data_IF_579216783580
#
_entry.id   IF_579216783580
#
_cell.length_a   1.000
_cell.length_b   1.000
_cell.length_c   1.000
_cell.angle_alpha   90.00
_cell.angle_beta   90.00
_cell.angle_gamma   90.00
#
_symmetry.space_group_name_H-M   'P 1'
#
loop_
_entity.id
_entity.type
_entity.pdbx_description
1 polymer ?
#
# COMPACT_ATOMS: atom_id res chain seq x y z
N UNK A 1 -4.42 26.12 -11.56
CA UNK A 1 -2.80 25.45 -10.81
C UNK A 1 -3.01 24.45 -11.73
N UNK A 2 -2.06 23.64 -11.23
CA UNK A 2 -1.49 22.71 -12.44
C UNK A 2 -1.00 21.74 -11.12
N UNK A 3 -1.43 20.17 -12.85
CA UNK A 3 -1.61 19.01 -11.94
C UNK A 3 -0.28 18.59 -11.34
N UNK A 4 -0.03 17.89 -10.27
CA UNK A 4 1.26 17.45 -9.49
C UNK A 4 1.52 16.35 -10.33
N UNK A 5 1.06 15.24 -11.13
CA UNK A 5 1.60 14.31 -12.11
C UNK A 5 1.42 14.73 -13.48
N UNK A 6 0.81 15.08 -13.86
CA UNK A 6 0.92 16.01 -15.60
C UNK A 6 0.81 17.41 -16.28
N UNK A 7 1.07 18.04 -15.03
CA UNK A 7 0.96 19.36 -15.49
C UNK A 7 0.14 20.40 -16.22
N UNK A 8 -1.34 19.53 -16.31
CA UNK A 8 -2.35 19.98 -16.88
C UNK A 8 -3.00 21.17 -16.31
N UNK A 9 -4.18 21.59 -17.01
CA UNK A 9 -4.80 22.72 -15.71
C UNK A 9 -5.75 21.93 -15.14
N UNK A 10 -5.95 22.49 -13.79
CA UNK A 10 -7.07 21.42 -12.75
C UNK A 10 -7.89 22.55 -12.77
N UNK A 11 -9.03 22.41 -12.17
CA UNK A 11 -9.97 22.92 -11.88
C UNK A 11 -10.47 22.80 -10.18
N UNK A 12 -11.14 23.89 -9.67
CA UNK A 12 -11.81 23.77 -8.55
C UNK A 12 -13.04 22.52 -8.45
N UNK A 13 -12.97 21.96 -7.23
CA UNK A 13 -13.86 20.90 -7.16
C UNK A 13 -14.67 21.24 -6.09
N UNK A 14 -13.99 21.03 -4.71
CA UNK A 14 -14.51 21.80 -3.10
C UNK A 14 -13.83 22.12 -2.74
N UNK A 15 -14.76 22.85 -1.14
CA UNK A 15 -13.91 22.80 0.11
C UNK A 15 -13.66 21.59 0.70
N UNK A 16 -12.42 21.68 1.28
CA UNK A 16 -11.59 20.42 2.18
C UNK A 16 -11.39 20.25 3.88
N UNK A 17 -13.12 19.68 4.33
CA UNK A 17 -12.43 20.00 5.29
C UNK A 17 -11.86 18.40 6.24
N UNK A 18 -10.98 18.31 7.03
CA UNK A 18 -10.18 17.42 7.49
C UNK A 18 -11.23 17.00 8.82
N UNK A 19 -11.54 15.59 8.58
CA UNK A 19 -12.38 14.85 10.36
C UNK A 19 -11.62 14.65 10.89
N UNK A 20 -10.66 15.15 11.51
CA UNK A 20 -9.72 14.56 12.33
C UNK A 20 -10.64 15.11 13.59
N UNK A 21 -10.42 14.41 14.64
CA UNK A 21 -11.49 14.38 16.00
C UNK A 21 -10.37 15.46 16.95
N UNK A 22 -9.05 15.69 16.65
CA UNK A 22 -8.33 16.74 16.85
C UNK A 22 -8.27 18.18 15.98
N UNK A 23 -8.32 19.26 16.87
CA UNK A 23 -8.05 20.26 16.30
C UNK A 23 -7.44 21.00 14.71
N UNK A 24 -8.88 20.62 13.85
CA UNK A 24 -8.67 20.84 12.33
C UNK A 24 -8.14 22.09 12.16
N UNK A 25 -7.93 23.17 12.85
CA UNK A 25 -7.02 24.40 12.71
C UNK A 25 -5.76 24.12 12.64
N UNK A 26 -4.90 22.79 12.96
CA UNK A 26 -3.84 22.46 12.91
C UNK A 26 -3.40 22.34 11.29
N UNK A 27 -4.34 21.82 10.48
CA UNK A 27 -3.49 21.37 9.23
C UNK A 27 -4.54 22.62 8.20
N UNK A 28 -5.47 23.63 9.11
CA UNK A 28 -5.81 24.62 7.70
C UNK A 28 -6.65 23.98 6.87
N UNK A 29 -7.60 25.41 6.15
CA UNK A 29 -8.20 25.05 5.35
C UNK A 29 -7.34 25.06 4.45
N UNK A 30 -8.31 23.59 3.28
CA UNK A 30 -8.12 23.08 1.97
C UNK A 30 -9.11 23.25 1.06
N UNK A 31 -8.64 23.55 -0.01
CA UNK A 31 -10.11 23.70 -1.28
C UNK A 31 -9.17 22.38 -2.23
N UNK A 32 -10.33 21.28 -2.77
CA UNK A 32 -9.84 20.24 -3.53
C UNK A 32 -9.63 20.76 -4.87
N UNK A 33 -8.82 20.30 -5.84
CA UNK A 33 -8.25 20.64 -6.82
C UNK A 33 -8.56 19.21 -7.83
N UNK A 34 -8.82 19.43 -9.15
CA UNK A 34 -9.41 18.22 -9.87
C UNK A 34 -8.61 18.43 -11.23
N UNK A 35 -7.53 17.37 -11.81
CA UNK A 35 -6.98 17.35 -13.30
C UNK A 35 -8.02 16.57 -13.85
N UNK A 36 -8.56 17.38 -15.22
CA UNK A 36 -9.56 17.18 -16.58
C UNK A 36 -8.85 15.79 -17.23
N UNK A 37 -7.29 15.45 -16.91
CA UNK A 37 -6.32 14.76 -18.03
C UNK A 37 -6.11 13.44 -17.12
N UNK A 38 -6.20 13.69 -16.02
CA UNK A 38 -6.36 11.98 -15.31
C UNK A 38 -6.63 12.02 -14.20
N UNK A 39 -7.56 12.87 -13.96
CA UNK A 39 -9.07 12.60 -13.04
C UNK A 39 -7.84 12.57 -11.51
N UNK A 40 -6.65 12.83 -11.31
CA UNK A 40 -6.65 13.47 -9.93
C UNK A 40 -6.72 14.23 -9.52
N UNK A 41 -6.72 13.84 -8.20
CA UNK A 41 -7.44 14.90 -7.62
C UNK A 41 -6.54 15.38 -6.58
N UNK A 42 -6.13 16.66 -5.66
CA UNK A 42 -5.37 17.31 -4.18
C UNK A 42 -6.03 18.30 -3.82
N UNK A 43 -5.37 18.26 -2.53
CA UNK A 43 -5.51 19.66 -1.68
C UNK A 43 -4.33 21.04 -2.21
N UNK A 44 -5.25 22.36 -1.65
CA UNK A 44 -4.64 23.02 -2.04
C UNK A 44 -5.19 24.23 -0.76
N UNK A 45 -4.43 25.12 -0.24
CA UNK A 45 -3.11 25.17 -0.57
C UNK A 45 -2.69 23.73 -0.07
N UNK A 46 -1.40 22.59 0.00
CA UNK A 46 -0.86 21.73 0.85
C UNK A 46 -0.65 21.89 2.26
N UNK A 47 -0.91 21.29 3.62
CA UNK A 47 -0.36 21.49 4.95
C UNK A 47 1.00 21.78 4.70
N UNK A 48 1.95 22.25 6.05
CA UNK A 48 2.96 23.01 5.74
C UNK A 48 3.92 21.82 6.37
N UNK A 49 4.67 21.14 5.53
CA UNK A 49 5.21 19.54 6.21
C UNK A 49 5.52 19.57 7.41
N UNK A 50 6.04 20.63 8.15
CA UNK A 50 6.37 20.20 9.54
C UNK A 50 4.66 20.13 10.73
N UNK A 51 3.85 20.53 10.05
CA UNK A 51 2.69 20.39 11.24
C UNK A 51 2.33 19.16 10.78
N UNK A 52 2.54 18.76 9.13
CA UNK A 52 2.15 17.41 9.09
C UNK A 52 2.71 16.08 10.16
N UNK A 53 4.42 16.26 10.06
CA UNK A 53 5.34 15.50 10.33
C UNK A 53 4.86 15.34 11.95
N UNK A 54 4.62 16.36 12.51
CA UNK A 54 3.98 16.50 13.61
C UNK A 54 2.68 15.51 13.92
N UNK A 55 1.81 15.92 13.18
CA UNK A 55 0.76 15.52 13.72
C UNK A 55 0.80 13.71 13.31
N UNK A 56 1.51 13.62 12.27
CA UNK A 56 1.70 11.91 12.09
C UNK A 56 2.59 11.13 13.53
N UNK A 57 3.52 11.83 14.29
CA UNK A 57 4.06 11.45 15.13
C UNK A 57 3.57 11.41 16.51
N UNK A 58 2.24 12.40 16.79
CA UNK A 58 2.38 12.64 18.18
C UNK A 58 0.25 12.72 18.01
N UNK A 59 -0.19 13.31 17.23
CA UNK A 59 -1.70 13.27 17.27
C UNK A 59 -2.03 11.82 16.32
N UNK A 60 -1.90 11.26 15.37
CA UNK A 60 -2.64 10.27 14.46
C UNK A 60 -3.27 9.12 15.35
N UNK A 61 -1.74 8.51 16.03
CA UNK A 61 -2.26 7.05 16.66
C UNK A 61 -2.54 7.39 17.75
N UNK A 62 -2.59 8.73 18.72
CA UNK A 62 -3.00 8.69 20.06
C UNK A 62 -4.60 9.23 19.88
N UNK A 63 -5.45 9.36 18.84
CA UNK A 63 -6.74 9.55 18.77
C UNK A 63 -7.42 8.76 17.95
N UNK A 64 -6.87 8.07 17.10
CA UNK A 64 -7.43 7.63 15.98
C UNK A 64 -7.20 6.11 15.57
N UNK A 65 -6.01 5.53 15.87
CA UNK A 65 -5.77 3.83 15.73
C UNK A 65 -4.87 3.63 16.39
N UNK A 66 -5.38 2.99 17.67
CA UNK A 66 -4.64 2.32 18.93
C UNK A 66 -3.66 1.18 18.03
N UNK A 67 -2.65 0.51 18.81
CA UNK A 67 -2.22 -0.06 18.03
C UNK A 67 -2.47 -1.46 18.41
N UNK A 68 -3.25 -1.94 19.04
CA UNK A 68 -4.12 -3.29 19.71
C UNK A 68 -4.37 -4.04 18.33
N UNK A 69 -4.78 -3.02 17.44
CA UNK A 69 -5.19 -3.76 16.35
C UNK A 69 -4.31 -4.36 15.19
N UNK A 70 -3.05 -4.17 15.69
CA UNK A 70 -1.79 -4.55 14.48
C UNK A 70 -1.38 -6.04 14.50
N UNK A 71 -2.34 -6.50 15.31
CA UNK A 71 -1.66 -8.16 15.36
C UNK A 71 -1.56 -8.87 14.31
N UNK A 72 -0.51 -9.93 14.26
CA UNK A 72 -0.15 -10.85 12.73
C UNK A 72 -1.29 -11.90 13.13
N UNK A 73 -1.57 -12.41 14.52
CA UNK A 73 -3.01 -13.40 14.37
C UNK A 73 -4.09 -13.26 13.84
N UNK A 74 -3.54 -13.89 12.46
CA UNK A 74 -4.91 -13.84 11.60
C UNK A 74 -6.10 -14.96 11.74
N UNK A 75 -6.07 -15.26 12.62
CA UNK A 75 -7.40 -16.43 13.32
C UNK A 75 -8.67 -15.26 14.58
N UNK A 76 -7.42 -14.55 15.06
CA UNK A 76 -8.15 -13.73 16.12
C UNK A 76 -8.43 -12.36 15.84
N UNK A 77 -7.44 -11.54 14.41
CA UNK A 77 -7.88 -10.29 13.86
C UNK A 77 -7.74 -10.30 12.10
N UNK A 78 -8.58 -9.37 11.61
CA UNK A 78 -9.42 -9.04 10.76
C UNK A 78 -8.19 -8.48 9.68
N UNK A 79 -7.49 -7.53 10.62
CA UNK A 79 -6.31 -6.75 9.99
C UNK A 79 -5.06 -7.61 9.70
N UNK A 80 -5.02 -8.93 10.18
CA UNK A 80 -4.13 -10.01 9.89
C UNK A 80 -4.49 -10.70 8.70
N UNK A 81 -5.73 -10.83 8.26
CA UNK A 81 -5.93 -10.85 7.39
C UNK A 81 -6.23 -9.83 6.01
N UNK A 82 -6.31 -8.89 5.95
CA UNK A 82 -6.03 -7.96 4.63
C UNK A 82 -4.35 -8.64 4.36
N UNK A 83 -3.46 -7.75 5.78
CA UNK A 83 -2.07 -8.12 5.21
C UNK A 83 -1.75 -9.57 4.60
N UNK A 84 -2.53 -10.67 4.72
CA UNK A 84 -2.47 -11.86 4.41
C UNK A 84 -2.76 -12.20 2.75
N UNK A 85 -4.06 -10.71 2.71
CA UNK A 85 -4.66 -10.69 0.84
C UNK A 85 -3.93 -10.64 0.33
N UNK A 86 -3.05 -9.27 0.86
CA UNK A 86 -1.30 -8.64 0.03
C UNK A 86 -0.54 -9.78 -0.24
N UNK A 87 -0.07 -10.50 0.69
CA UNK A 87 1.00 -11.71 0.44
C UNK A 87 0.47 -12.38 -0.58
N UNK A 88 -1.05 -13.18 -0.55
CA UNK A 88 -1.36 -13.92 -1.65
C UNK A 88 -1.50 -13.38 -3.08
N UNK A 89 -1.90 -11.90 -2.73
CA UNK A 89 -1.41 -11.34 -3.88
C UNK A 89 -0.37 -11.16 -4.68
N UNK A 90 0.77 -10.44 -3.68
CA UNK A 90 2.06 -10.49 -4.43
C UNK A 90 2.43 -12.10 -5.04
N UNK A 91 2.14 -12.99 -4.50
CA UNK A 91 3.01 -14.13 -4.51
C UNK A 91 2.01 -14.78 -5.89
N UNK A 92 1.64 -13.84 -6.84
CA UNK A 92 0.95 -14.04 -7.77
C UNK A 92 2.25 -13.26 -8.90
N UNK A 93 2.74 -12.53 -8.67
CA UNK A 93 3.83 -12.04 -9.35
C UNK A 93 5.17 -12.26 -8.91
N UNK A 94 5.31 -12.19 -8.24
CA UNK A 94 6.76 -12.33 -7.37
C UNK A 94 6.65 -13.71 -6.99
N UNK A 95 8.17 -14.00 -6.84
CA UNK A 95 8.56 -15.37 -6.89
C UNK A 95 9.48 -15.12 -5.76
N UNK A 96 8.64 -15.26 -4.11
CA UNK A 96 9.47 -14.73 -3.28
C UNK A 96 10.77 -15.31 -2.34
N UNK A 97 10.84 -16.07 -3.18
CA UNK A 97 12.53 -16.72 -2.80
C UNK A 97 13.47 -15.78 -3.55
N UNK A 98 13.38 -14.89 -4.69
CA UNK A 98 14.35 -14.37 -4.92
C UNK A 98 14.26 -12.75 -4.33
N UNK A 99 13.47 -12.36 -3.66
CA UNK A 99 13.54 -11.17 -2.85
C UNK A 99 14.19 -11.43 -1.45
N UNK A 100 15.38 -10.75 -1.39
CA UNK A 100 16.26 -10.78 -0.20
C UNK A 100 16.13 -9.57 0.30
N UNK A 101 15.66 -8.47 0.16
CA UNK A 101 15.90 -6.92 0.61
C UNK A 101 13.94 -6.59 0.38
N UNK A 102 13.46 -5.88 1.38
CA UNK A 102 11.91 -4.99 0.94
C UNK A 102 12.12 -3.87 1.87
N UNK A 103 11.98 -2.98 1.32
CA UNK A 103 11.26 -1.82 1.98
C UNK A 103 9.97 -1.60 1.91
N UNK A 104 9.58 -1.03 3.50
CA UNK A 104 7.70 -1.20 3.64
C UNK A 104 8.05 0.98 3.87
N UNK A 105 7.52 1.54 3.48
CA UNK A 105 7.32 2.68 3.74
C UNK A 105 5.86 3.38 4.09
N UNK A 106 5.71 3.57 5.33
CA UNK A 106 4.56 4.19 5.91
C UNK A 106 4.35 3.25 6.37
N UNK A 107 5.21 1.85 7.08
CA UNK A 107 4.89 0.64 7.64
C UNK A 107 3.83 0.22 8.39
N UNK A 108 3.76 1.20 9.29
CA UNK A 108 2.69 1.29 10.58
C UNK A 108 3.42 0.23 11.93
N UNK A 109 2.72 -0.87 12.00
CA UNK A 109 3.54 -1.71 13.29
C UNK A 109 4.34 -2.63 12.23
N UNK A 110 4.42 -2.80 10.93
CA UNK A 110 5.08 -3.84 9.95
C UNK A 110 4.24 -5.18 9.56
N UNK A 111 2.64 -4.90 10.02
CA UNK A 111 2.20 -6.21 9.87
C UNK A 111 2.67 -7.46 8.48
N UNK A 112 2.78 -6.46 7.30
CA UNK A 112 2.76 -7.08 6.40
C UNK A 112 4.20 -7.61 6.15
N UNK A 113 5.11 -6.85 6.26
CA UNK A 113 6.18 -7.41 5.93
C UNK A 113 7.19 -8.70 7.25
N UNK A 114 6.27 -8.32 8.20
CA UNK A 114 6.54 -9.57 9.21
C UNK A 114 5.76 -10.71 8.43
N UNK A 115 4.73 -10.83 8.03
CA UNK A 115 4.04 -11.43 7.63
C UNK A 115 4.26 -12.66 6.63
N UNK A 116 5.16 -11.62 5.76
CA UNK A 116 6.37 -11.80 4.86
C UNK A 116 7.24 -13.16 4.99
N UNK A 117 7.77 -12.33 5.81
CA UNK A 117 9.59 -12.75 6.53
C UNK A 117 8.74 -14.05 7.47
N UNK A 118 7.65 -14.37 8.00
CA UNK A 118 7.36 -15.67 8.59
C UNK A 118 6.85 -16.93 7.66
N UNK A 119 6.57 -16.43 6.41
CA UNK A 119 6.63 -17.30 5.52
C UNK A 119 7.78 -17.72 4.38
N UNK A 120 8.84 -16.35 4.69
CA UNK A 120 9.98 -16.21 3.93
C UNK A 120 11.12 -15.75 4.59
N UNK A 121 11.97 -16.47 5.29
CA UNK A 121 12.67 -16.10 6.56
C UNK A 121 13.91 -15.17 6.46
N UNK A 122 14.23 -15.47 4.98
CA UNK A 122 15.56 -15.33 4.34
C UNK A 122 15.67 -13.36 4.13
N UNK A 123 13.86 -13.14 4.24
CA UNK A 123 13.90 -12.24 3.58
C UNK A 123 14.04 -10.77 4.67
N UNK A 124 15.17 -9.27 4.19
CA UNK A 124 15.66 -8.18 5.27
C UNK A 124 14.42 -7.28 5.39
N UNK A 125 14.09 -7.17 6.14
CA UNK A 125 13.13 -6.41 6.13
C UNK A 125 13.48 -4.36 6.61
N UNK A 126 13.41 -3.81 5.80
CA UNK A 126 14.05 -2.06 6.14
C UNK A 126 12.25 -1.44 5.93
N UNK A 127 12.36 -0.18 6.72
CA UNK A 127 11.34 0.55 6.64
C UNK A 127 11.21 1.93 6.99
N UNK A 128 10.49 2.76 6.06
CA UNK A 128 10.83 4.68 6.99
C UNK A 128 9.31 4.73 7.55
N UNK A 129 9.17 4.66 9.10
CA UNK A 129 8.22 4.88 10.03
C UNK A 129 8.12 6.02 10.97
N UNK A 130 7.37 7.28 11.18
CA UNK A 130 7.76 7.96 11.67
C UNK A 130 7.37 7.75 13.08
N UNK A 131 5.98 7.37 13.68
CA UNK A 131 5.18 7.05 14.91
C UNK A 131 6.24 6.18 15.97
N UNK A 132 6.51 6.92 16.74
CA UNK A 132 7.53 6.40 17.94
C UNK A 132 6.83 4.92 18.34
N UNK A 133 5.61 4.93 18.84
CA UNK A 133 5.50 3.41 18.98
C UNK A 133 5.40 2.39 18.01
N UNK A 134 5.05 2.77 16.97
CA UNK A 134 5.30 1.63 15.56
C UNK A 134 6.59 1.51 15.73
N UNK A 135 7.45 2.28 15.94
CA UNK A 135 8.97 1.89 15.87
C UNK A 135 9.58 0.70 17.12
N UNK A 136 8.80 1.25 17.93
CA UNK A 136 9.11 0.10 19.23
C UNK A 136 8.97 -1.27 18.67
N UNK A 137 7.59 -1.08 18.18
CA UNK A 137 7.06 -2.50 17.43
C UNK A 137 8.05 -3.25 16.35
N UNK A 138 8.40 -1.85 15.63
CA UNK A 138 8.92 -2.68 14.17
C UNK A 138 10.51 -3.16 14.47
N UNK A 139 11.06 -2.79 16.12
CA UNK A 139 12.39 -2.80 16.38
C UNK A 139 12.33 -4.44 16.72
N UNK A 140 11.05 -4.89 17.99
CA UNK A 140 10.81 -6.08 18.10
C UNK A 140 10.43 -6.96 17.00
N UNK A 141 10.03 -6.58 15.86
CA UNK A 141 9.81 -7.44 14.76
C UNK A 141 10.98 -7.38 13.82
N UNK A 142 12.59 -7.19 14.04
CA UNK A 142 13.42 -6.76 13.29
C UNK A 142 13.61 -5.92 12.33
N UNK A 143 12.78 -5.08 12.24
CA UNK A 143 12.91 -4.01 11.02
C UNK A 143 13.54 -3.52 11.18
N UNK A 144 14.94 -2.89 10.17
CA UNK A 144 15.62 -1.63 10.23
C UNK A 144 15.01 -0.48 10.00
N UNK A 145 14.74 0.67 10.55
CA UNK A 145 13.96 1.31 10.60
C UNK A 145 14.63 2.76 10.00
N UNK A 146 14.42 3.15 8.99
CA UNK A 146 15.24 4.52 8.46
C UNK A 146 14.18 5.95 9.58
N UNK A 147 15.03 6.44 9.85
CA UNK A 147 14.24 8.37 9.92
C UNK A 147 14.35 8.98 8.86
N UNK A 148 15.01 8.58 7.90
CA UNK A 148 15.15 9.62 6.54
C UNK A 148 15.53 8.66 5.52
N UNK A 149 14.57 8.86 4.40
CA UNK A 149 14.73 7.65 2.72
C UNK A 149 15.74 8.09 2.26
N UNK A 150 16.55 9.68 2.18
CA UNK A 150 17.86 10.07 1.95
C UNK A 150 18.79 9.28 2.32
N UNK A 151 18.82 8.91 3.55
CA UNK A 151 19.88 8.38 4.44
C UNK A 151 20.25 6.38 4.14
N UNK A 152 19.10 6.03 3.33
CA UNK A 152 19.83 4.58 2.77
C UNK A 152 20.38 4.36 1.64
N UNK A 153 21.46 3.36 2.09
CA UNK A 153 22.38 3.40 1.18
C UNK A 153 22.22 2.21 0.27
N UNK A 154 20.89 1.25 0.77
CA UNK A 154 20.54 -0.10 0.54
C UNK A 154 19.88 0.04 -0.96
N UNK A 155 19.65 -1.20 -1.44
CA UNK A 155 18.65 -1.73 -2.84
C UNK A 155 18.16 -2.65 -2.43
N UNK A 156 16.56 -2.11 -2.84
CA UNK A 156 15.72 -3.27 -2.99
C UNK A 156 15.07 -4.10 -3.79
N UNK A 157 14.49 -5.35 -3.44
CA UNK A 157 14.48 -6.17 -4.66
C UNK A 157 12.23 -6.46 -4.28
N UNK A 158 12.07 -5.73 -3.04
CA UNK A 158 10.73 -5.06 -3.20
C UNK A 158 10.77 -3.94 -2.58
N UNK A 159 9.50 -2.49 -2.88
CA UNK A 159 9.59 -1.83 -2.04
C UNK A 159 7.61 -1.91 -1.80
N UNK A 160 7.21 -1.63 -0.73
CA UNK A 160 5.54 -1.38 -0.64
C UNK A 160 5.25 -0.37 -0.24
N UNK A 161 4.35 0.74 -0.45
CA UNK A 161 3.88 1.68 -0.18
C UNK A 161 2.56 1.30 0.01
N UNK A 162 1.49 1.12 1.23
CA UNK A 162 0.45 1.26 1.49
C UNK A 162 -0.31 2.26 2.60
N UNK A 163 -1.67 2.48 2.01
CA UNK A 163 -2.17 3.68 2.61
C UNK A 163 -0.95 4.48 3.17
N UNK A 164 -0.16 5.56 2.33
CA UNK A 164 0.61 6.31 3.02
C UNK A 164 1.23 7.67 1.67
N UNK A 165 0.82 7.33 0.51
CA UNK A 165 0.91 8.00 -0.77
C UNK A 165 0.19 9.29 -0.60
N UNK A 166 -0.96 8.73 -0.10
CA UNK A 166 -2.28 9.47 -0.16
C UNK A 166 -2.15 10.82 1.09
N UNK A 167 -1.05 10.52 1.88
CA UNK A 167 -1.04 11.81 2.94
C UNK A 167 0.34 12.13 2.81
N UNK A 168 0.99 12.44 1.85
CA UNK A 168 2.31 12.68 1.34
C UNK A 168 1.73 14.15 0.74
N UNK A 169 2.67 15.52 0.48
CA UNK A 169 2.52 16.96 -0.17
C UNK A 169 2.80 16.81 -1.13
N UNK A 170 3.56 15.97 -1.63
CA UNK A 170 4.15 15.83 -2.89
C UNK A 170 4.55 14.57 -3.55
N UNK A 171 4.55 13.84 -4.48
CA UNK A 171 5.15 12.34 -5.47
C UNK A 171 6.44 12.37 -5.71
N UNK A 172 7.40 13.40 -5.01
CA UNK A 172 8.92 13.23 -5.21
C UNK A 172 9.45 11.90 -4.89
N UNK A 173 8.64 11.19 -3.87
CA UNK A 173 9.07 9.52 -2.73
C UNK A 173 8.92 8.80 -4.07
N UNK A 174 8.37 8.66 -5.02
CA UNK A 174 8.18 7.71 -6.29
C UNK A 174 9.44 8.12 -6.78
N UNK A 175 10.75 8.43 -6.97
CA UNK A 175 11.86 9.49 -7.34
C UNK A 175 12.66 8.34 -6.60
N UNK A 176 12.61 9.02 -4.93
CA UNK A 176 13.13 8.01 -4.20
C UNK A 176 13.40 6.56 -4.10
N UNK A 177 12.12 5.89 -4.47
CA UNK A 177 11.63 4.23 -4.78
C UNK A 177 12.32 3.97 -5.43
N UNK A 178 12.52 4.78 -6.87
CA UNK A 178 13.26 4.29 -7.98
C UNK A 178 15.08 4.26 -7.76
N UNK A 179 14.91 5.01 -7.29
CA UNK A 179 16.44 5.23 -6.71
C UNK A 179 17.23 4.09 -5.10
N UNK A 180 16.02 3.83 -4.69
CA UNK A 180 16.71 2.64 -3.62
C UNK A 180 15.83 1.44 -4.31
N UNK A 181 15.54 0.80 -5.64
CA UNK A 181 15.25 0.08 -5.98
C UNK A 181 16.14 -0.76 -7.20
N UNK A 182 16.39 -1.91 -7.23
CA UNK A 182 17.37 -2.51 -7.86
C UNK A 182 16.73 -2.82 -9.48
N UNK A 183 17.33 -3.27 -10.36
CA UNK A 183 16.87 -3.22 -11.95
C UNK A 183 16.29 -4.44 -11.91
N UNK A 184 15.08 -4.50 -12.45
CA UNK A 184 13.99 -5.73 -11.80
C UNK A 184 13.20 -5.83 -10.74
N UNK A 185 13.11 -4.84 -10.25
CA UNK A 185 12.73 -4.82 -8.71
C UNK A 185 11.04 -4.53 -8.87
N UNK A 186 10.37 -4.68 -8.09
CA UNK A 186 9.12 -4.48 -7.37
C UNK A 186 8.62 -3.35 -7.13
N UNK A 187 7.72 -2.70 -7.19
CA UNK A 187 7.05 -1.49 -6.45
C UNK A 187 5.27 -1.59 -6.32
N UNK A 188 4.53 -1.74 -5.35
CA UNK A 188 3.44 -2.18 -5.29
C UNK A 188 3.14 -0.81 -3.95
N UNK A 189 2.32 -0.58 -4.69
CA UNK A 189 1.07 0.49 -3.92
C UNK A 189 -0.38 0.29 -3.85
N UNK A 190 -0.34 0.85 -2.74
CA UNK A 190 -1.87 0.61 -2.47
C UNK A 190 -2.69 1.79 -2.07
N UNK A 191 -3.79 3.04 -2.62
CA UNK A 191 -4.01 4.08 -2.18
C UNK A 191 -5.69 3.64 -1.73
N UNK A 192 -6.86 4.35 -1.46
CA UNK A 192 -7.72 4.87 -1.68
C UNK A 192 -8.40 5.13 -3.11
N UNK A 193 -8.87 4.45 -3.94
CA UNK A 193 -9.50 4.57 -5.13
C UNK A 193 -10.43 5.96 -4.87
N UNK A 194 -10.66 7.03 -5.71
CA UNK A 194 -10.98 7.99 -6.06
C UNK A 194 -11.72 8.74 -6.90
N UNK A 195 -12.04 7.50 -7.58
CA UNK A 195 -12.86 8.01 -9.06
C UNK A 195 -13.93 8.69 -8.83
N UNK A 196 -14.09 9.72 -9.05
CA UNK A 196 -15.08 10.68 -9.03
C UNK A 196 -16.48 10.14 -9.70
N UNK A 197 -17.31 9.62 -9.63
CA UNK A 197 -18.53 9.26 -10.00
C UNK A 197 -19.81 9.29 -9.50
N UNK A 198 -21.23 9.55 -9.87
CA UNK A 198 -22.31 9.63 -8.81
C UNK A 198 -22.18 9.27 -7.62
N UNK A 199 -21.70 8.28 -7.16
CA UNK A 199 -21.68 7.50 -6.03
C UNK A 199 -20.15 7.69 -5.04
N UNK A 200 -19.39 8.58 -5.64
CA UNK A 200 -18.10 8.84 -4.81
C UNK A 200 -18.96 10.59 -4.17
N UNK A 201 -18.12 10.39 -2.93
CA UNK A 201 -18.69 11.65 -2.23
C UNK A 201 -17.18 11.58 -1.08
N UNK A 202 -16.25 12.42 -1.83
CA UNK A 202 -15.26 13.00 -0.40
C UNK A 202 -15.86 12.29 0.87
N UNK A 203 -15.26 11.74 1.27
CA UNK A 203 -15.40 11.64 2.75
C UNK A 203 -14.71 11.70 3.48
N UNK A 204 -14.86 12.77 5.26
CA UNK A 204 -13.93 12.82 6.17
C UNK A 204 -13.06 11.63 6.27
N UNK A 205 -11.79 11.55 6.24
CA UNK A 205 -11.19 10.04 6.53
C UNK A 205 -10.34 10.99 7.90
N UNK A 206 -10.39 10.03 9.13
CA UNK A 206 -9.66 10.14 10.33
C UNK A 206 -8.47 10.46 10.28
N UNK A 207 -7.74 10.58 9.19
CA UNK A 207 -6.95 11.04 8.54
C UNK A 207 -6.43 12.10 7.59
N UNK A 208 -5.55 13.05 7.52
CA UNK A 208 -5.31 13.85 5.90
C UNK A 208 -5.34 13.12 5.16
N UNK A 209 -6.32 13.01 3.91
CA UNK A 209 -5.65 12.60 2.36
C UNK A 209 -5.74 14.17 2.20
N UNK A 210 -4.38 14.32 1.63
CA UNK A 210 -3.77 15.47 0.51
C UNK A 210 -3.69 15.03 -0.91
N UNK A 211 -3.80 13.83 -1.33
CA UNK A 211 -4.04 13.45 -2.55
C UNK A 211 -4.67 12.23 -3.19
N UNK A 212 -5.55 12.33 -4.10
CA UNK A 212 -6.69 11.13 -4.08
C UNK A 212 -6.73 10.89 -5.91
N UNK A 213 -6.11 9.75 -5.59
CA UNK A 213 -5.80 8.43 -6.86
C UNK A 213 -7.18 7.91 -7.79
N UNK A 214 -6.63 7.90 -8.74
CA UNK A 214 -7.52 7.14 -9.91
C UNK A 214 -7.26 6.16 -10.37
N UNK A 215 -7.41 5.08 -11.28
CA UNK A 215 -6.32 4.31 -11.96
C UNK A 215 -5.55 5.49 -13.13
N UNK A 216 -6.22 6.27 -13.84
CA UNK A 216 -5.78 7.06 -14.95
C UNK A 216 -4.25 7.94 -14.52
N UNK A 217 -4.60 8.11 -12.97
CA UNK A 217 -3.33 9.26 -12.25
C UNK A 217 -2.29 8.00 -12.48
N UNK A 218 -2.89 6.56 -11.46
CA UNK A 218 -1.68 5.58 -11.44
C UNK A 218 -0.78 5.53 -12.98
N UNK A 219 -1.36 5.36 -13.97
CA UNK A 219 -1.11 5.19 -15.42
C UNK A 219 -0.02 6.34 -15.94
N UNK A 220 -0.33 7.69 -15.56
CA UNK A 220 0.46 9.00 -15.91
C UNK A 220 1.67 8.74 -14.87
N UNK A 221 1.39 8.30 -13.31
CA UNK A 221 2.66 8.07 -12.80
C UNK A 221 3.75 7.38 -13.29
N UNK A 222 2.72 6.09 -13.54
CA UNK A 222 3.71 5.23 -14.19
C UNK A 222 4.86 5.44 -15.51
N UNK A 223 4.16 6.15 -16.42
CA UNK A 223 4.66 6.95 -16.99
C UNK A 223 5.47 8.19 -17.00
N UNK A 224 5.28 8.98 -16.16
CA UNK A 224 5.69 10.10 -15.98
C UNK A 224 7.33 9.37 -14.83
N UNK A 225 7.30 8.49 -14.67
CA UNK A 225 8.22 7.81 -13.53
C UNK A 225 9.20 6.82 -13.95
N UNK A 226 9.22 6.82 -15.29
CA UNK A 226 9.18 5.29 -16.58
C UNK A 226 8.98 3.57 -15.66
N UNK A 227 7.89 3.12 -15.27
CA UNK A 227 7.51 2.15 -14.56
C UNK A 227 6.55 1.20 -15.80
N UNK A 228 7.06 0.37 -15.37
CA UNK A 228 6.22 -0.71 -16.10
C UNK A 228 4.76 -1.11 -15.30
N UNK A 229 3.54 -1.27 -15.88
CA UNK A 229 2.17 -1.61 -15.11
C UNK A 229 2.50 -3.11 -15.14
N UNK A 230 2.49 -4.10 -13.90
CA UNK A 230 2.22 -4.93 -14.23
C UNK A 230 0.78 -5.64 -13.87
N UNK A 231 0.28 -4.64 -13.17
CA UNK A 231 -1.20 -4.70 -13.05
C UNK A 231 -1.69 -3.60 -12.57
N UNK A 232 -3.09 -2.70 -12.57
CA UNK A 232 -3.97 -1.88 -11.71
C UNK A 232 -5.28 -2.47 -11.99
N UNK A 233 -5.43 -2.93 -10.42
CA UNK A 233 -6.60 -3.60 -10.18
C UNK A 233 -7.46 -2.79 -8.71
N UNK A 234 -8.71 -3.08 -8.56
CA UNK A 234 -9.40 -2.86 -7.48
C UNK A 234 -9.51 -3.74 -6.64
N UNK A 235 -9.36 -3.27 -4.91
CA UNK A 235 -9.22 -4.58 -4.03
C UNK A 235 -10.65 -4.19 -3.65
N UNK A 236 -11.61 -5.08 -4.20
CA UNK A 236 -13.42 -5.12 -3.52
C UNK A 236 -13.06 -5.89 -2.43
N UNK A 237 -12.63 -5.37 -0.85
CA UNK A 237 -13.19 -6.20 0.04
C UNK A 237 -13.82 -4.38 0.61
N UNK A 238 -15.21 -4.84 0.99
CA UNK A 238 -15.67 -3.72 1.92
C UNK A 238 -15.40 -3.76 2.85
N UNK A 239 -14.82 -3.03 3.55
CA UNK A 239 -14.42 -2.61 4.50
C UNK A 239 -14.92 -2.39 5.98
N UNK A 240 -15.87 -2.63 6.05
CA UNK A 240 -17.29 -2.54 7.26
C UNK A 240 -18.15 -3.50 7.41
N UNK A 241 -18.94 -4.25 6.46
CA UNK A 241 -19.26 -5.12 6.86
C UNK A 241 -19.13 -6.68 6.94
N UNK A 242 -17.86 -6.84 6.21
CA UNK A 242 -17.47 -8.63 6.10
C UNK A 242 -16.46 -8.60 7.40
N UNK A 243 -15.70 -7.34 7.88
CA UNK A 243 -14.81 -7.60 8.71
C UNK A 243 -14.92 -7.28 10.28
N UNK A 244 -16.46 -7.19 10.77
CA UNK A 244 -16.96 -7.51 12.21
C UNK A 244 -17.35 -9.07 11.83
N UNK A 245 -17.33 -9.75 11.28
CA UNK A 245 -17.65 -11.19 11.15
C UNK A 245 -16.56 -12.15 11.23
N UNK A 246 -16.08 -12.27 12.55
CA UNK A 246 -14.85 -13.24 12.79
C UNK A 246 -14.88 -14.72 12.03
N UNK A 247 -16.30 -15.22 11.62
CA UNK A 247 -16.40 -16.35 10.73
C UNK A 247 -16.08 -16.23 9.49
N UNK A 248 -16.18 -15.01 8.94
CA UNK A 248 -16.21 -14.78 7.74
C UNK A 248 -14.77 -15.14 7.70
N UNK A 249 -13.53 -13.89 8.73
CA UNK A 249 -12.12 -14.14 8.51
C UNK A 249 -11.82 -15.53 8.52
N UNK A 250 -12.36 -16.05 9.30
CA UNK A 250 -11.47 -17.67 9.75
C UNK A 250 -11.69 -18.47 8.13
N UNK A 251 -13.29 -18.82 8.22
CA UNK A 251 -13.42 -19.58 7.13
C UNK A 251 -11.99 -19.07 5.74
N UNK A 252 -11.92 -17.52 5.24
CA UNK A 252 -11.20 -17.56 4.30
C UNK A 252 -9.57 -17.52 4.71
N UNK A 253 -9.13 -17.93 5.86
CA UNK A 253 -7.83 -18.29 6.24
C UNK A 253 -7.87 -20.02 5.99
N UNK A 254 -8.79 -20.61 6.60
CA UNK A 254 -8.76 -21.46 5.90
C UNK A 254 -9.22 -21.88 4.69
N UNK A 255 -9.28 -21.79 4.01
CA UNK A 255 -9.73 -21.76 2.43
C UNK A 255 -8.16 -21.27 1.86
N UNK A 256 -7.67 -20.71 2.09
CA UNK A 256 -6.35 -19.72 2.17
C UNK A 256 -4.90 -21.28 2.06
N UNK A 257 -5.37 -21.56 3.22
CA UNK A 257 -4.35 -22.63 3.81
C UNK A 257 -5.22 -23.85 2.90
N UNK A 258 -6.09 -24.31 2.49
CA UNK A 258 -6.54 -25.35 1.40
C UNK A 258 -5.61 -25.34 -0.05
N UNK A 259 -5.73 -23.80 -0.24
CA UNK A 259 -5.14 -23.24 -1.43
C UNK A 259 -3.94 -23.39 -1.69
N UNK A 260 -3.09 -23.21 -0.35
CA UNK A 260 -1.80 -23.04 -0.47
C UNK A 260 -1.26 -24.66 -0.72
N UNK A 261 -1.56 -25.47 0.03
CA UNK A 261 -1.84 -26.68 -0.27
C UNK A 261 -2.12 -27.40 -1.76
N UNK A 262 -3.23 -26.89 -2.19
CA UNK A 262 -3.74 -27.40 -2.98
C UNK A 262 -2.71 -26.94 -4.48
N UNK A 263 -2.20 -25.51 -4.44
CA UNK A 263 -1.32 -25.12 -5.26
C UNK A 263 0.59 -25.57 -4.95
N UNK A 264 0.68 -26.19 -3.84
CA UNK A 264 2.07 -26.94 -3.52
C UNK A 264 1.90 -28.23 -4.69
N UNK A 265 0.50 -28.99 -4.23
CA UNK A 265 0.67 -30.33 -5.17
C UNK A 265 -0.06 -30.22 -6.39
N UNK A 266 -0.32 -28.96 -6.87
CA UNK A 266 -0.36 -28.61 -8.37
C UNK A 266 1.16 -28.55 -8.86
N UNK A 267 2.09 -27.59 -8.08
CA UNK A 267 2.98 -27.60 -8.59
C UNK A 267 4.31 -28.62 -8.89
N UNK A 268 4.04 -29.56 -7.44
CA UNK A 268 4.54 -31.04 -7.59
C UNK A 268 4.37 -32.03 -8.74
N UNK A 269 2.90 -31.64 -9.10
CA UNK A 269 2.10 -32.58 -10.27
C UNK A 269 2.89 -32.01 -11.83
N UNK A 270 2.85 -30.56 -11.29
CA UNK A 270 3.35 -29.96 -12.47
C UNK A 270 5.01 -30.34 -13.26
N UNK A 271 5.93 -30.49 -11.77
CA UNK A 271 7.16 -30.97 -11.68
C UNK A 271 7.25 -32.24 -12.41
N UNK A 272 6.32 -32.83 -11.99
CA UNK A 272 6.12 -34.73 -12.72
C UNK A 272 6.21 -34.71 -13.76
N UNK A 273 4.78 -33.85 -14.63
CA UNK A 273 4.36 -33.79 -15.45
C UNK A 273 5.17 -33.18 -16.75
N UNK A 274 6.01 -32.51 -16.15
CA UNK A 274 7.38 -31.70 -16.94
C UNK A 274 8.22 -32.81 -17.68
N UNK A 275 8.53 -33.55 -16.26
CA UNK A 275 9.57 -34.58 -16.69
C UNK A 275 8.82 -35.03 -17.57
N UNK A 276 7.39 -35.65 -17.87
CA UNK A 276 6.32 -36.85 -18.39
C UNK A 276 6.39 -35.84 -20.22
N UNK A 277 6.44 -34.95 -20.32
CA UNK A 277 6.06 -33.94 -21.87
C UNK A 277 4.98 -33.81 -22.06
N UNK A 278 3.67 -33.87 -20.83
CA UNK A 278 2.11 -33.69 -21.46
C UNK A 278 2.42 -31.76 -21.42
N UNK A 279 1.39 -31.03 -22.51
CA UNK A 279 1.13 -30.00 -22.02
C UNK A 279 -0.36 -29.78 -21.76
N UNK A 280 -1.01 -29.21 -21.39
CA UNK A 280 -2.09 -28.44 -20.98
C UNK A 280 -2.61 -27.21 -20.96
N UNK A 281 -3.28 -26.65 -22.06
CA UNK A 281 -3.82 -25.17 -22.08
C UNK A 281 -4.36 -24.71 -21.28
N UNK A 282 -4.16 -23.33 -20.35
CA UNK A 282 -4.38 -22.61 -19.25
C UNK A 282 -5.42 -21.66 -20.30
N UNK A 283 -7.11 -21.64 -19.26
CA UNK A 283 -7.53 -19.98 -19.30
C UNK A 283 -7.03 -19.20 -18.03
N UNK A 284 -7.34 -17.75 -18.32
CA UNK A 284 -6.73 -16.64 -17.71
C UNK A 284 -8.19 -15.72 -17.06
N UNK A 285 -8.12 -15.64 -15.85
CA UNK A 285 -8.83 -14.86 -15.36
C UNK A 285 -8.31 -13.38 -14.67
N UNK A 286 -9.42 -12.24 -14.80
CA UNK A 286 -8.07 -11.01 -14.41
C UNK A 286 -8.21 -10.56 -12.98
N UNK A 287 -7.32 -9.93 -13.04
CA UNK A 287 -7.28 -8.57 -11.92
C UNK A 287 -6.02 -8.61 -10.57
N UNK A 288 -5.48 -7.20 -10.73
CA UNK A 288 -4.90 -6.41 -9.52
C UNK A 288 -3.20 -6.02 -9.62
N UNK A 289 -2.57 -5.28 -8.93
CA UNK A 289 -1.89 -4.12 -9.04
C UNK A 289 -0.64 -4.37 -8.46
N UNK A 290 0.57 -4.61 -9.60
CA UNK A 290 1.68 -3.96 -9.54
C UNK A 290 2.73 -3.44 -10.39
N UNK A 291 4.32 -2.41 -10.37
CA UNK A 291 5.01 -1.96 -11.01
C UNK A 291 6.21 -2.59 -10.85
N UNK A 292 6.97 -2.85 -12.00
CA UNK A 292 8.12 -3.18 -11.69
C UNK A 292 8.91 -1.29 -12.08
N UNK A 293 10.33 -1.68 -11.85
CA UNK A 293 10.95 -0.67 -11.74
C UNK A 293 12.48 -1.15 -12.60
#
# INVERSE_FOLDING_TARGET
>A
MRCLICNNKTIFLEKYKFNVKSDVEYLGDNDIYQCRDCNFCFCHPMPKKIKLDEFYQKIYRAYGRPHEYDSIDVKNNYKSFKNLDYLNYLEKFLDFNKIHQLFDFGSGTGCLGYLIKKNYEKIKISSAESDDNCKKILKEREYKNYENINEINEKFDLITCLHSLEHLTDLSIIQNFKSLAKKGSYLFLEVPNCEFNSKFKLRPYDSPHLMFFTRESFQKIAKKYSLEILDISYCSIPLEENFKNMNYAKKKYENWQKGKIKNFLKSSLRKFLKHLKIKKKKTIKKTTRIYQI
#
